data_IF_387035739626
#
_entry.id   IF_387035739626
#
_cell.length_a   1.000
_cell.length_b   1.000
_cell.length_c   1.000
_cell.angle_alpha   90.00
_cell.angle_beta   90.00
_cell.angle_gamma   90.00
#
_symmetry.space_group_name_H-M   'P 1'
#
loop_
_entity.id
_entity.type
_entity.pdbx_description
1 polymer ?
#
# COMPACT_ATOMS: atom_id res chain seq x y z
N UNK A 1 -47.99 20.48 29.61
CA UNK A 1 -48.47 20.58 28.86
C UNK A 1 -48.15 19.44 27.83
N UNK A 2 -49.69 18.28 27.90
CA UNK A 2 -49.20 17.03 26.96
C UNK A 2 -48.82 16.93 25.55
N UNK A 3 -47.80 16.72 25.29
CA UNK A 3 -47.33 16.97 23.69
C UNK A 3 -48.10 15.82 23.12
N UNK A 4 -49.14 15.75 22.06
CA UNK A 4 -49.29 15.15 21.46
C UNK A 4 -47.91 14.43 20.40
N UNK A 5 -47.89 13.07 20.46
CA UNK A 5 -47.08 12.42 20.04
C UNK A 5 -47.40 12.10 18.28
N UNK A 6 -47.04 13.26 17.67
CA UNK A 6 -46.89 13.06 16.07
C UNK A 6 -46.67 11.21 16.02
N UNK A 7 -47.62 11.00 14.96
CA UNK A 7 -47.80 9.29 14.72
C UNK A 7 -46.57 9.41 13.27
N UNK A 8 -44.73 9.38 13.75
CA UNK A 8 -43.85 8.85 12.86
C UNK A 8 -44.20 7.22 12.57
N UNK A 9 -44.13 7.60 11.32
CA UNK A 9 -44.84 5.37 10.22
C UNK A 9 -43.35 4.63 10.80
N UNK A 10 -43.66 3.27 10.58
CA UNK A 10 -42.62 2.33 10.22
C UNK A 10 -41.77 2.48 8.86
N UNK A 11 -42.33 3.21 8.01
CA UNK A 11 -41.34 3.64 6.47
C UNK A 11 -40.61 4.69 6.86
N UNK A 12 -40.90 6.08 7.62
CA UNK A 12 -39.93 7.14 7.99
C UNK A 12 -38.84 6.76 9.35
N UNK A 13 -39.64 5.52 9.89
CA UNK A 13 -38.30 4.89 10.72
C UNK A 13 -37.19 4.26 10.06
N UNK A 14 -37.91 3.45 9.77
CA UNK A 14 -36.51 2.21 8.58
C UNK A 14 -35.47 3.59 7.27
N UNK A 15 -36.37 4.41 7.02
CA UNK A 15 -35.79 5.89 6.28
C UNK A 15 -34.58 6.39 6.94
N UNK A 16 -35.01 6.73 7.85
CA UNK A 16 -34.20 7.27 8.85
C UNK A 16 -32.81 6.79 9.43
N UNK A 17 -33.06 5.31 9.64
CA UNK A 17 -32.41 4.42 9.59
C UNK A 17 -31.10 3.82 8.73
N UNK A 18 -31.61 3.70 7.64
CA UNK A 18 -30.65 3.59 6.13
C UNK A 18 -29.80 4.74 5.80
N UNK A 19 -30.18 6.11 6.52
CA UNK A 19 -29.32 7.47 6.06
C UNK A 19 -28.11 7.24 6.89
N UNK A 20 -28.19 6.69 8.27
CA UNK A 20 -26.52 6.75 9.06
C UNK A 20 -25.88 5.44 8.82
N UNK A 21 -24.65 6.14 8.32
CA UNK A 21 -23.43 5.92 7.95
C UNK A 21 -22.53 5.79 9.51
N UNK A 22 -21.83 4.39 9.87
CA UNK A 22 -21.14 3.79 10.78
C UNK A 22 -20.01 5.26 11.15
N UNK A 23 -19.85 6.38 9.94
CA UNK A 23 -19.20 7.78 10.32
C UNK A 23 -19.45 8.54 11.67
N UNK A 24 -20.82 8.53 11.78
CA UNK A 24 -21.50 9.53 12.09
C UNK A 24 -22.14 9.35 13.76
N UNK A 25 -21.39 8.09 13.81
CA UNK A 25 -21.39 7.56 15.30
C UNK A 25 -20.21 8.60 16.49
N UNK A 26 -19.18 8.84 15.29
CA UNK A 26 -18.51 10.13 16.33
C UNK A 26 -18.95 11.05 16.82
N UNK A 27 -20.13 11.83 16.13
CA UNK A 27 -20.35 12.90 16.51
C UNK A 27 -22.06 12.86 17.21
N UNK A 28 -22.19 13.74 18.57
CA UNK A 28 -23.04 13.50 19.32
C UNK A 28 -25.29 12.90 19.03
N UNK A 29 -25.57 12.17 19.33
CA UNK A 29 -26.97 11.43 19.44
C UNK A 29 -27.80 11.99 19.93
N UNK A 30 -28.74 12.10 19.14
CA UNK A 30 -30.21 12.43 19.12
C UNK A 30 -30.64 11.09 19.38
N UNK A 31 -30.71 10.35 18.18
CA UNK A 31 -31.68 9.12 18.33
C UNK A 31 -30.49 7.87 18.19
N UNK A 32 -31.05 6.92 18.73
CA UNK A 32 -30.67 5.79 18.69
C UNK A 32 -31.22 4.50 18.64
N UNK A 33 -31.24 3.01 18.11
CA UNK A 33 -32.06 2.08 17.83
C UNK A 33 -31.16 0.69 18.74
N UNK A 34 -31.69 0.08 19.78
CA UNK A 34 -31.24 -0.93 20.32
C UNK A 34 -32.32 -2.34 19.99
N UNK A 35 -31.91 -3.30 18.97
CA UNK A 35 -32.33 -4.35 18.23
C UNK A 35 -31.77 -5.81 18.87
N UNK A 36 -32.62 -6.38 19.35
CA UNK A 36 -32.51 -7.99 19.85
C UNK A 36 -33.74 -8.42 18.85
N UNK A 37 -33.37 -9.61 18.24
CA UNK A 37 -33.47 -10.80 17.81
C UNK A 37 -33.48 -11.77 18.39
N UNK A 38 -34.86 -12.63 18.04
CA UNK A 38 -35.07 -13.79 18.32
C UNK A 38 -35.36 -14.24 20.14
N UNK A 39 -35.85 -13.11 20.36
CA UNK A 39 -36.75 -13.25 21.97
C UNK A 39 -38.03 -14.28 22.02
N UNK A 40 -37.72 -15.23 22.82
CA UNK A 40 -38.62 -16.38 22.73
C UNK A 40 -40.02 -15.55 23.24
N UNK A 41 -41.23 -16.57 22.40
CA UNK A 41 -42.35 -15.98 22.89
C UNK A 41 -42.95 -16.32 24.05
N UNK A 42 -43.28 -14.88 24.90
CA UNK A 42 -43.36 -15.36 26.54
C UNK A 42 -42.50 -14.33 27.55
N UNK A 43 -41.21 -14.19 26.89
CA UNK A 43 -40.24 -12.97 27.40
C UNK A 43 -40.61 -11.95 27.67
N UNK A 44 -42.33 -11.44 26.55
CA UNK A 44 -42.60 -10.27 27.10
C UNK A 44 -43.56 -10.12 27.34
N UNK A 45 -44.45 -10.09 28.86
CA UNK A 45 -46.14 -10.27 28.55
C UNK A 45 -46.34 -8.74 28.53
N UNK A 46 -47.51 -8.47 27.40
CA UNK A 46 -47.85 -7.26 26.76
C UNK A 46 -48.85 -6.76 28.45
N UNK A 47 -49.76 -7.73 28.80
CA UNK A 47 -51.04 -7.09 29.98
C UNK A 47 -49.81 -6.22 30.76
N UNK A 48 -48.98 -7.20 31.51
CA UNK A 48 -47.77 -6.44 32.46
C UNK A 48 -47.08 -5.41 32.37
N UNK A 49 -46.50 -5.29 30.66
CA UNK A 49 -46.02 -4.10 29.95
C UNK A 49 -46.87 -2.83 30.43
N UNK A 50 -48.34 -2.78 30.24
CA UNK A 50 -49.30 -1.53 30.37
C UNK A 50 -48.70 -1.14 31.53
N UNK A 51 -49.06 -2.18 32.91
CA UNK A 51 -49.28 -1.69 34.49
C UNK A 51 -47.69 -1.38 34.32
N UNK A 52 -46.57 -1.76 34.13
CA UNK A 52 -45.05 -1.24 34.54
C UNK A 52 -45.33 0.20 33.70
N UNK A 53 -45.76 0.37 32.46
CA UNK A 53 -45.50 1.97 31.87
C UNK A 53 -46.23 2.75 32.46
N UNK A 54 -47.53 2.66 33.26
CA UNK A 54 -48.69 3.24 33.52
C UNK A 54 -48.17 3.76 35.00
N UNK A 55 -47.55 2.51 36.15
CA UNK A 55 -47.00 2.79 37.04
C UNK A 55 -45.37 3.34 37.24
N UNK A 56 -44.68 3.39 36.21
CA UNK A 56 -43.09 4.39 35.88
C UNK A 56 -43.02 3.01 36.48
N UNK A 57 -42.44 2.19 36.48
CA UNK A 57 -41.98 0.88 37.63
C UNK A 57 -41.11 0.09 36.41
N UNK A 58 -40.04 1.04 35.78
CA UNK A 58 -38.81 0.62 35.40
C UNK A 58 -38.51 -0.40 35.40
N UNK A 59 -37.93 -0.61 37.06
CA UNK A 59 -37.37 -1.64 38.01
C UNK A 59 -37.67 -2.92 37.42
N UNK A 60 -39.07 -3.07 37.03
CA UNK A 60 -40.07 -4.21 36.85
C UNK A 60 -39.62 -4.49 35.40
N UNK A 61 -39.14 -3.74 34.32
CA UNK A 61 -39.47 -3.95 32.73
C UNK A 61 -38.70 -5.73 32.60
N UNK A 62 -39.08 -6.37 31.48
CA UNK A 62 -38.94 -7.36 31.42
C UNK A 62 -37.35 -7.25 30.81
N UNK A 63 -36.34 -8.03 30.99
CA UNK A 63 -35.28 -7.59 31.10
C UNK A 63 -34.38 -7.85 29.22
N UNK A 64 -35.16 -7.92 28.92
CA UNK A 64 -35.01 -7.39 27.24
C UNK A 64 -35.45 -6.33 26.87
N UNK A 65 -35.94 -5.40 27.67
CA UNK A 65 -36.45 -4.15 27.38
C UNK A 65 -35.88 -3.09 27.97
N UNK A 66 -34.83 -3.81 29.46
CA UNK A 66 -34.23 -2.65 30.24
C UNK A 66 -33.07 -2.29 29.07
N UNK A 67 -32.98 -1.00 29.63
CA UNK A 67 -31.01 -0.57 29.27
C UNK A 67 -30.57 -1.12 30.50
N UNK A 68 -29.18 -1.22 30.22
CA UNK A 68 -27.71 -1.73 30.98
C UNK A 68 -27.49 -0.96 32.35
N UNK A 69 -27.62 0.46 31.96
CA UNK A 69 -27.59 1.35 32.91
C UNK A 69 -29.08 2.71 33.09
N UNK A 70 -29.55 3.03 34.04
CA UNK A 70 -30.69 4.55 34.09
C UNK A 70 -29.86 5.64 33.22
N UNK A 71 -30.50 5.87 32.24
CA UNK A 71 -29.90 7.10 31.89
C UNK A 71 -30.11 8.51 32.77
N UNK A 72 -29.01 9.48 33.18
CA UNK A 72 -28.69 10.46 33.56
C UNK A 72 -28.94 11.50 32.57
N UNK A 73 -29.78 11.49 31.54
CA UNK A 73 -30.13 12.49 30.48
C UNK A 73 -31.75 12.19 30.53
N UNK A 74 -32.63 12.82 29.92
CA UNK A 74 -34.11 12.94 29.43
C UNK A 74 -34.07 12.53 28.61
N UNK A 75 -35.21 11.56 28.46
CA UNK A 75 -35.46 10.95 27.27
C UNK A 75 -36.80 9.68 26.61
N UNK A 76 -37.04 10.11 25.38
CA UNK A 76 -38.32 9.50 25.17
C UNK A 76 -38.09 8.02 24.39
N UNK A 77 -38.68 6.70 24.85
CA UNK A 77 -38.75 5.58 24.65
C UNK A 77 -39.46 5.28 23.56
N UNK A 78 -39.88 4.16 22.44
CA UNK A 78 -40.70 3.36 21.75
C UNK A 78 -39.85 2.14 21.64
N UNK A 79 -40.77 1.20 22.25
CA UNK A 79 -41.14 -0.30 22.00
C UNK A 79 -41.67 -0.52 20.61
N UNK A 80 -40.84 -1.60 20.33
CA UNK A 80 -41.52 -2.24 18.76
C UNK A 80 -41.74 -3.65 18.89
N UNK A 81 -42.84 -4.52 19.12
CA UNK A 81 -42.41 -6.15 19.37
C UNK A 81 -42.96 -6.53 18.16
N UNK A 82 -42.30 -6.83 17.09
CA UNK A 82 -42.66 -7.95 15.84
C UNK A 82 -41.95 -8.57 15.95
N UNK A 83 -43.29 -9.57 15.47
CA UNK A 83 -43.36 -11.14 15.20
C UNK A 83 -42.43 -11.90 14.39
N UNK A 84 -41.59 -12.78 14.60
CA UNK A 84 -41.28 -13.51 12.99
C UNK A 84 -41.38 -14.62 13.15
N UNK A 85 -40.86 -15.19 11.61
CA UNK A 85 -40.71 -16.56 10.99
C UNK A 85 -41.22 -17.60 11.91
N UNK A 86 -39.97 -17.17 12.79
CA UNK A 86 -39.70 -18.75 14.08
C UNK A 86 -40.54 -18.56 15.00
N UNK A 87 -41.22 -17.37 14.96
CA UNK A 87 -42.31 -17.78 16.08
C UNK A 87 -41.78 -16.96 17.29
N UNK A 88 -40.50 -16.49 17.22
CA UNK A 88 -40.12 -15.64 18.30
C UNK A 88 -40.52 -14.07 17.94
N UNK A 89 -39.99 -12.93 18.85
CA UNK A 89 -40.27 -11.84 18.40
C UNK A 89 -38.96 -10.85 18.30
N UNK A 90 -38.71 -10.17 17.10
CA UNK A 90 -37.71 -9.10 17.40
C UNK A 90 -38.09 -7.80 18.27
N UNK A 91 -37.40 -7.65 19.83
CA UNK A 91 -37.27 -6.28 19.80
C UNK A 91 -36.92 -5.14 19.67
N UNK A 92 -37.48 -4.24 18.89
CA UNK A 92 -37.05 -2.68 18.45
C UNK A 92 -37.49 -1.83 19.61
N UNK A 93 -35.95 -1.40 20.18
CA UNK A 93 -36.01 -0.02 21.45
C UNK A 93 -35.67 1.12 20.23
N UNK A 94 -36.21 2.42 20.13
CA UNK A 94 -36.18 3.50 19.67
C UNK A 94 -36.11 4.66 20.74
N UNK A 95 -34.80 5.41 21.12
CA UNK A 95 -34.33 5.78 21.75
C UNK A 95 -34.48 7.16 21.55
N UNK A 96 -34.93 8.42 21.86
CA UNK A 96 -34.60 9.67 21.20
C UNK A 96 -34.23 10.83 22.74
N UNK A 97 -33.23 11.48 22.81
CA UNK A 97 -32.52 12.30 24.08
C UNK A 97 -32.91 14.02 23.65
N UNK A 98 -33.26 14.44 24.98
CA UNK A 98 -34.15 15.28 25.22
C UNK A 98 -33.00 16.40 25.03
N UNK A 99 -32.08 16.15 25.76
CA UNK A 99 -30.74 17.21 25.74
C UNK A 99 -29.77 17.46 24.71
N UNK A 100 -29.72 18.86 24.23
CA UNK A 100 -28.29 18.90 23.17
C UNK A 100 -27.08 17.68 23.44
N UNK A 101 -27.15 16.66 22.41
CA UNK A 101 -26.46 15.89 22.04
C UNK A 101 -25.69 15.03 23.21
N UNK A 102 -25.90 13.98 23.11
CA UNK A 102 -24.98 12.87 24.13
C UNK A 102 -23.80 12.17 23.27
N UNK A 103 -22.36 12.09 23.71
CA UNK A 103 -21.27 11.25 23.42
C UNK A 103 -21.41 9.88 23.29
N UNK A 104 -21.40 8.83 21.97
CA UNK A 104 -21.31 7.93 21.62
C UNK A 104 -21.40 6.95 22.28
N UNK A 105 -19.81 7.14 23.34
CA UNK A 105 -19.67 6.13 24.16
C UNK A 105 -20.37 5.80 25.47
N UNK A 106 -21.45 6.74 25.74
CA UNK A 106 -22.35 7.39 26.61
C UNK A 106 -23.34 6.16 26.01
N UNK A 107 -24.05 6.23 24.85
CA UNK A 107 -25.36 5.77 24.48
C UNK A 107 -24.65 4.41 24.02
N UNK A 108 -23.21 3.93 23.59
CA UNK A 108 -23.13 2.18 23.90
C UNK A 108 -23.01 1.65 25.21
N UNK A 109 -22.95 2.44 26.64
CA UNK A 109 -23.01 2.26 28.16
C UNK A 109 -24.20 1.80 28.39
N UNK A 110 -25.54 2.37 27.68
CA UNK A 110 -26.87 2.24 27.97
C UNK A 110 -27.51 1.10 26.68
N UNK A 111 -27.20 0.37 25.53
CA UNK A 111 -27.56 -0.37 25.21
C UNK A 111 -27.29 -1.50 25.31
N UNK A 112 -28.14 -2.42 25.43
CA UNK A 112 -28.11 -3.98 26.15
C UNK A 112 -27.50 -5.01 24.85
N UNK A 113 -26.88 -4.44 23.76
CA UNK A 113 -26.13 -5.49 22.49
C UNK A 113 -24.49 -5.82 23.18
N UNK A 114 -24.68 -6.97 23.81
CA UNK A 114 -23.51 -7.65 24.82
C UNK A 114 -22.33 -7.97 23.53
N UNK A 115 -23.52 -8.75 22.75
CA UNK A 115 -22.23 -9.78 21.41
C UNK A 115 -21.23 -8.00 20.31
N UNK A 116 -21.84 -6.62 20.55
CA UNK A 116 -20.58 -5.98 19.69
C UNK A 116 -19.68 -5.37 20.77
N UNK A 117 -20.17 -5.22 22.32
CA UNK A 117 -19.12 -5.07 23.03
C UNK A 117 -17.58 -6.35 23.48
N UNK A 118 -18.36 -7.20 23.25
CA UNK A 118 -17.77 -8.73 23.17
C UNK A 118 -16.96 -8.99 22.34
N UNK A 119 -17.38 -8.80 20.89
CA UNK A 119 -16.31 -8.36 19.82
C UNK A 119 -15.60 -7.91 19.81
N UNK A 120 -15.37 -6.08 20.31
CA UNK A 120 -14.75 -5.16 20.29
C UNK A 120 -13.43 -5.53 21.64
N UNK A 121 -14.30 -6.19 22.35
CA UNK A 121 -12.71 -6.31 23.50
C UNK A 121 -11.99 -7.93 23.92
N UNK A 122 -12.91 -8.89 23.20
CA UNK A 122 -12.48 -10.27 23.06
C UNK A 122 -12.19 -10.88 21.81
N UNK A 123 -12.55 -9.73 21.04
CA UNK A 123 -12.73 -10.62 19.56
C UNK A 123 -11.07 -10.74 18.83
N UNK A 124 -10.97 -12.51 18.46
CA UNK A 124 -9.61 -12.18 17.44
C UNK A 124 -8.90 -11.80 15.82
N UNK A 125 -8.42 -10.67 16.67
CA UNK A 125 -7.40 -10.14 15.49
C UNK A 125 -6.93 -10.60 14.42
N UNK A 126 -6.11 -12.00 14.60
CA UNK A 126 -4.88 -12.34 14.11
C UNK A 126 -5.94 -13.73 13.47
N UNK A 127 -5.80 -13.30 11.75
CA UNK A 127 -5.90 -14.62 11.08
C UNK A 127 -5.00 -15.49 10.77
N UNK A 128 -4.24 -15.34 10.80
CA UNK A 128 -3.38 -16.54 10.97
C UNK A 128 -3.80 -17.84 12.28
N UNK A 129 -3.04 -18.62 11.40
CA UNK A 129 -3.17 -20.36 11.38
C UNK A 129 -4.72 -20.86 11.70
N UNK A 130 -5.73 -19.85 11.29
CA UNK A 130 -7.46 -20.08 11.40
C UNK A 130 -7.74 -19.34 12.74
N UNK A 131 -7.22 -19.07 13.49
CA UNK A 131 -6.86 -18.18 14.95
C UNK A 131 -8.79 -17.80 14.66
N UNK A 132 -8.65 -16.88 14.24
CA UNK A 132 -9.85 -16.08 13.88
C UNK A 132 -11.35 -16.80 13.76
N UNK A 133 -10.63 -17.91 12.64
CA UNK A 133 -12.16 -18.85 12.68
C UNK A 133 -12.09 -19.44 13.62
N UNK A 134 -11.34 -20.06 14.20
CA UNK A 134 -11.77 -21.15 15.64
C UNK A 134 -11.82 -20.32 16.28
N UNK A 135 -11.78 -18.79 16.53
CA UNK A 135 -12.67 -18.23 17.79
C UNK A 135 -13.94 -18.12 17.37
N UNK A 136 -13.96 -17.42 15.73
CA UNK A 136 -15.66 -17.37 15.39
C UNK A 136 -16.06 -18.95 16.18
N UNK A 137 -16.13 -20.02 15.32
CA UNK A 137 -16.70 -21.44 15.64
C UNK A 137 -16.97 -21.58 17.24
N UNK A 138 -16.11 -21.44 18.08
CA UNK A 138 -16.00 -21.50 19.53
C UNK A 138 -16.98 -20.54 20.36
N UNK A 139 -17.06 -19.28 19.88
CA UNK A 139 -18.13 -18.21 20.58
C UNK A 139 -19.21 -18.48 19.92
N UNK A 140 -19.79 -18.39 18.83
CA UNK A 140 -20.47 -18.62 18.14
C UNK A 140 -21.68 -19.53 18.73
N UNK A 141 -21.13 -20.94 18.77
CA UNK A 141 -21.34 -21.90 19.76
C UNK A 141 -21.33 -22.69 21.00
N UNK A 142 -20.94 -21.82 21.81
CA UNK A 142 -20.54 -21.40 23.13
C UNK A 142 -21.81 -21.16 24.03
N UNK A 143 -21.97 -22.06 24.42
CA UNK A 143 -23.33 -21.60 25.96
C UNK A 143 -22.74 -20.39 26.58
N UNK A 144 -23.69 -19.44 27.07
CA UNK A 144 -23.21 -18.09 27.45
C UNK A 144 -22.46 -17.05 26.98
N UNK A 145 -22.29 -17.34 25.70
CA UNK A 145 -21.46 -16.37 24.85
C UNK A 145 -22.38 -15.36 24.63
N UNK A 146 -22.13 -13.95 24.56
CA UNK A 146 -22.46 -12.87 24.12
C UNK A 146 -23.02 -12.84 22.32
N UNK A 147 -22.06 -13.36 21.66
CA UNK A 147 -22.72 -13.89 20.57
C UNK A 147 -23.00 -15.24 19.63
N UNK A 148 -23.36 -15.87 21.18
CA UNK A 148 -24.34 -17.36 20.89
C UNK A 148 -25.39 -17.27 19.79
N UNK A 149 -25.31 -18.21 18.76
CA UNK A 149 -25.50 -18.08 17.58
C UNK A 149 -25.89 -17.18 17.30
N UNK A 150 -24.96 -15.99 16.59
CA UNK A 150 -24.95 -15.18 15.52
C UNK A 150 -24.21 -15.94 14.02
N UNK A 151 -24.96 -15.29 13.16
CA UNK A 151 -24.28 -15.68 11.95
C UNK A 151 -22.89 -15.14 12.02
N UNK A 152 -22.46 -16.18 11.33
CA UNK A 152 -20.45 -16.52 11.24
C UNK A 152 -20.01 -15.34 10.16
N UNK A 153 -21.33 -15.32 9.10
CA UNK A 153 -20.37 -14.24 8.34
C UNK A 153 -20.49 -12.72 8.84
N UNK A 154 -21.71 -12.33 9.75
CA UNK A 154 -21.71 -11.16 10.57
C UNK A 154 -20.18 -10.97 11.51
N UNK A 155 -20.06 -12.20 12.36
CA UNK A 155 -19.19 -11.83 13.36
C UNK A 155 -17.44 -11.85 12.42
N UNK A 156 -17.47 -12.70 11.55
CA UNK A 156 -16.59 -12.73 10.65
C UNK A 156 -16.15 -10.98 10.34
N UNK A 157 -16.76 -10.73 9.25
CA UNK A 157 -16.95 -9.56 8.66
C UNK A 157 -16.83 -7.95 10.37
N UNK A 158 -17.16 -8.28 11.50
CA UNK A 158 -17.07 -7.57 12.13
C UNK A 158 -15.59 -7.39 13.03
N UNK A 159 -15.42 -8.96 13.13
CA UNK A 159 -13.66 -9.02 13.49
C UNK A 159 -12.44 -8.41 12.20
N UNK A 160 -12.88 -8.55 10.94
CA UNK A 160 -12.60 -8.11 9.82
C UNK A 160 -12.33 -7.01 9.99
N UNK A 161 -13.34 -6.25 10.43
CA UNK A 161 -13.14 -4.81 10.87
C UNK A 161 -12.65 -4.07 11.83
N UNK A 162 -12.74 -4.99 12.54
CA UNK A 162 -11.97 -4.58 13.91
C UNK A 162 -10.10 -5.21 14.03
N UNK A 163 -10.02 -5.94 13.49
CA UNK A 163 -8.49 -6.52 12.96
C UNK A 163 -8.00 -5.24 12.00
N UNK A 164 -9.01 -4.65 11.39
CA UNK A 164 -8.28 -3.23 10.12
C UNK A 164 -7.90 -2.40 10.95
N UNK A 165 -8.78 -2.33 12.29
CA UNK A 165 -8.64 -0.62 13.35
C UNK A 165 -7.78 -0.18 13.60
N UNK A 166 -6.05 -0.54 13.43
CA UNK A 166 -5.03 -0.49 13.26
C UNK A 166 -3.93 -0.20 12.75
N UNK A 167 -4.61 -0.06 11.36
CA UNK A 167 -3.78 0.09 10.27
C UNK A 167 -4.22 1.42 9.60
N UNK A 168 -2.70 2.34 10.05
CA UNK A 168 -3.11 3.65 9.54
C UNK A 168 -2.37 3.84 8.16
N UNK A 169 -2.24 2.87 7.09
CA UNK A 169 -1.65 2.85 5.94
C UNK A 169 -3.18 2.85 4.87
N UNK A 170 -3.14 3.65 4.45
CA UNK A 170 -3.98 3.84 3.17
C UNK A 170 -4.20 2.78 2.11
N UNK A 171 -5.44 1.99 2.28
CA UNK A 171 -5.83 0.88 1.16
C UNK A 171 -5.98 1.37 -0.21
N UNK A 172 -5.21 1.22 -1.05
CA UNK A 172 -5.54 1.75 -2.28
C UNK A 172 -6.15 0.64 -3.27
N UNK A 173 -7.77 1.10 -3.59
CA UNK A 173 -8.10 -0.01 -4.47
C UNK A 173 -8.13 0.61 -6.33
N UNK A 174 -7.95 1.57 -6.68
CA UNK A 174 -8.06 1.95 -8.07
C UNK A 174 -6.60 3.17 -8.38
N UNK A 175 -6.44 2.95 -9.30
CA UNK A 175 -4.85 3.78 -9.72
C UNK A 175 -5.43 3.16 -11.72
N UNK A 176 -5.70 4.36 -12.20
CA UNK A 176 -6.16 4.26 -13.58
C UNK A 176 -4.43 3.96 -14.64
N UNK A 177 -3.32 4.50 -14.14
CA UNK A 177 -2.61 4.43 -15.31
C UNK A 177 -1.98 2.92 -14.74
N UNK A 178 -1.46 2.36 -16.45
CA UNK A 178 -0.06 0.98 -16.39
C UNK A 178 1.19 1.81 -16.61
N UNK A 179 2.08 0.39 -17.00
CA UNK A 179 2.95 0.77 -17.10
C UNK A 179 3.11 1.38 -18.72
N UNK A 180 2.10 1.17 -19.61
CA UNK A 180 1.91 1.80 -20.68
C UNK A 180 2.42 3.41 -20.86
N UNK A 181 2.04 4.28 -19.56
CA UNK A 181 1.93 5.11 -19.63
C UNK A 181 3.55 5.82 -19.35
N UNK A 182 4.38 5.36 -19.07
CA UNK A 182 5.81 5.28 -18.84
C UNK A 182 6.24 5.97 -20.31
N UNK A 183 7.87 7.07 -20.70
CA UNK A 183 7.95 6.86 -21.54
C UNK A 183 8.94 5.96 -22.08
N UNK A 184 9.07 5.57 -23.28
CA UNK A 184 9.81 4.27 -23.93
C UNK A 184 11.67 4.39 -23.56
N UNK A 185 12.03 5.19 -23.39
CA UNK A 185 13.38 5.29 -22.74
C UNK A 185 13.41 4.96 -21.24
N UNK A 186 12.32 5.31 -20.21
CA UNK A 186 11.41 4.48 -18.50
C UNK A 186 11.30 3.27 -18.67
N UNK A 187 10.26 3.15 -19.50
CA UNK A 187 9.87 1.76 -19.98
C UNK A 187 10.97 0.43 -20.10
N UNK A 188 12.04 1.02 -20.99
CA UNK A 188 13.41 -0.31 -21.77
C UNK A 188 13.94 -0.63 -19.96
N UNK A 189 14.44 0.79 -19.07
CA UNK A 189 15.05 0.49 -17.79
C UNK A 189 14.06 -0.83 -17.01
N UNK A 190 12.82 -0.35 -17.14
CA UNK A 190 11.85 -1.38 -16.04
C UNK A 190 11.84 -2.40 -16.63
N UNK A 191 11.37 -2.99 -18.13
CA UNK A 191 11.73 -4.09 -18.90
C UNK A 191 13.39 -4.95 -18.03
N UNK A 192 14.01 -4.42 -17.58
CA UNK A 192 15.57 -5.17 -17.18
C UNK A 192 15.58 -5.60 -15.89
N UNK A 193 14.78 -4.26 -15.18
CA UNK A 193 14.43 -3.76 -13.85
C UNK A 193 13.54 -5.21 -12.87
N UNK A 194 12.72 -5.01 -13.40
CA UNK A 194 11.18 -5.86 -12.83
C UNK A 194 10.84 -7.07 -12.85
N UNK A 195 12.01 -7.96 -12.99
CA UNK A 195 12.15 -9.30 -13.12
C UNK A 195 12.76 -9.70 -11.29
N UNK A 196 13.64 -8.28 -11.54
CA UNK A 196 14.26 -8.56 -9.66
C UNK A 196 13.20 -8.14 -8.34
N UNK A 197 12.32 -7.55 -9.08
CA UNK A 197 11.46 -6.48 -7.84
C UNK A 197 10.53 -8.50 -7.47
N UNK A 198 10.54 -9.62 -7.68
CA UNK A 198 10.07 -10.39 -7.18
C UNK A 198 10.59 -11.21 -6.03
N UNK A 199 12.05 -10.55 -5.66
CA UNK A 199 12.98 -11.40 -4.36
C UNK A 199 12.97 -10.04 -4.04
N UNK A 200 13.71 -8.82 -4.69
CA UNK A 200 14.51 -7.63 -3.87
C UNK A 200 12.85 -6.69 -3.92
N UNK A 201 13.17 -5.44 -2.85
CA UNK A 201 12.64 -4.01 -2.51
C UNK A 201 13.58 -3.08 -4.15
N UNK A 202 11.96 -2.49 -4.25
CA UNK A 202 12.36 -1.23 -5.17
C UNK A 202 12.69 0.01 -4.10
N UNK A 203 13.94 0.91 -4.30
CA UNK A 203 14.29 2.64 -3.74
C UNK A 203 13.66 3.48 -5.45
N UNK A 204 13.24 4.16 -5.14
CA UNK A 204 12.54 5.42 -6.05
C UNK A 204 13.34 6.04 -5.23
N UNK A 205 14.62 7.09 -5.55
CA UNK A 205 15.16 8.29 -5.13
C UNK A 205 15.49 9.43 -6.30
N UNK A 206 15.40 10.54 -6.09
CA UNK A 206 15.86 11.43 -6.79
C UNK A 206 14.93 12.91 -6.76
N UNK A 207 14.79 13.48 -7.73
CA UNK A 207 14.00 14.99 -8.06
C UNK A 207 13.07 15.20 -7.97
N UNK A 208 11.97 16.06 -7.24
CA UNK A 208 10.50 15.95 -6.90
C UNK A 208 10.24 15.86 -8.25
N UNK A 209 8.90 15.73 -8.08
CA UNK A 209 8.06 16.42 -9.96
C UNK A 209 8.13 15.66 -10.72
N UNK A 210 9.23 14.60 -10.59
CA UNK A 210 9.21 14.15 -11.93
C UNK A 210 8.60 12.64 -12.29
N UNK A 211 7.75 12.47 -10.85
CA UNK A 211 6.50 11.28 -11.44
C UNK A 211 7.09 10.11 -10.89
N UNK A 212 8.10 9.85 -9.90
CA UNK A 212 8.03 8.87 -9.05
C UNK A 212 7.32 8.15 -8.12
N UNK A 213 6.25 8.93 -7.44
CA UNK A 213 5.20 8.32 -6.68
C UNK A 213 4.50 7.66 -7.96
N UNK A 214 3.47 8.41 -8.94
CA UNK A 214 2.89 7.31 -9.88
C UNK A 214 3.73 6.25 -10.35
N UNK A 215 4.91 6.44 -10.99
CA UNK A 215 5.54 4.88 -11.15
C UNK A 215 5.52 4.08 -10.07
N UNK A 216 5.64 4.14 -8.74
CA UNK A 216 5.38 3.35 -7.85
C UNK A 216 3.90 2.41 -7.55
N UNK A 217 3.08 3.43 -8.00
CA UNK A 217 1.54 3.13 -7.51
C UNK A 217 1.35 1.89 -9.14
N UNK A 218 1.65 2.56 -10.10
CA UNK A 218 2.10 1.45 -11.46
C UNK A 218 2.24 0.47 -10.97
N UNK A 219 3.47 0.15 -10.49
CA UNK A 219 4.17 -0.90 -10.19
C UNK A 219 3.70 -1.99 -9.55
N UNK A 220 3.23 -1.32 -8.31
CA UNK A 220 2.09 -1.58 -7.52
C UNK A 220 0.77 -2.67 -7.80
N UNK A 221 0.02 -1.68 -8.83
CA UNK A 221 -1.09 -2.30 -9.03
C UNK A 221 -0.57 -3.66 -10.22
N UNK A 222 0.25 -3.21 -10.90
CA UNK A 222 1.31 -4.17 -11.41
C UNK A 222 1.20 -5.61 -11.08
N UNK A 223 1.88 -5.69 -9.77
CA UNK A 223 2.33 -6.80 -9.06
C UNK A 223 0.96 -7.18 -8.33
N UNK A 224 0.06 -6.61 -7.84
CA UNK A 224 -0.71 -7.32 -7.34
C UNK A 224 -1.69 -8.04 -8.30
N UNK A 225 -1.87 -7.49 -10.00
CA UNK A 225 -2.55 -8.40 -10.79
C UNK A 225 -1.98 -9.89 -10.96
N UNK A 226 -0.59 -9.23 -10.91
CA UNK A 226 0.72 -10.75 -11.29
C UNK A 226 0.30 -11.31 -10.28
N UNK A 227 0.21 -11.47 -9.01
CA UNK A 227 0.03 -12.27 -8.24
C UNK A 227 -1.30 -12.78 -7.78
N UNK A 228 -2.63 -12.63 -8.45
CA UNK A 228 -3.61 -13.02 -8.66
C UNK A 228 -4.61 -11.78 -7.95
N UNK A 229 -3.90 -11.03 -7.23
CA UNK A 229 -5.27 -9.67 -6.63
C UNK A 229 -5.81 -8.63 -7.97
N UNK A 230 -6.95 -8.05 -7.15
CA UNK A 230 -7.80 -6.87 -8.01
C UNK A 230 -6.94 -5.81 -8.43
N UNK A 231 -5.47 -5.67 -8.53
CA UNK A 231 -4.83 -3.97 -8.75
C UNK A 231 -4.98 -3.39 -7.17
N UNK A 232 -4.35 -3.64 -5.90
CA UNK A 232 -4.20 -2.50 -4.89
C UNK A 232 -3.43 -3.05 -4.02
N UNK A 233 -3.16 -1.71 -3.25
CA UNK A 233 -1.43 -1.28 -3.06
C UNK A 233 -1.82 -0.28 -1.27
N UNK A 234 -0.82 -0.77 -0.09
CA UNK A 234 -1.32 -0.23 0.67
C UNK A 234 -0.01 1.09 0.78
N UNK A 235 0.07 2.36 0.74
CA UNK A 235 0.60 3.46 1.30
C UNK A 235 0.89 4.15 2.53
N UNK A 236 2.14 4.37 3.10
CA UNK A 236 2.07 5.11 4.28
C UNK A 236 3.27 6.01 3.77
N UNK A 237 3.42 7.16 5.33
CA UNK A 237 4.64 7.67 5.17
C UNK A 237 4.94 7.51 6.91
N UNK A 238 4.81 6.33 7.52
CA UNK A 238 5.76 5.66 8.52
C UNK A 238 5.62 4.25 8.32
N UNK A 239 6.22 3.52 8.74
CA UNK A 239 6.35 1.83 8.55
C UNK A 239 5.79 1.34 9.84
N UNK A 240 5.38 2.61 10.46
CA UNK A 240 4.59 2.01 11.71
C UNK A 240 2.87 2.15 11.24
N UNK A 241 2.58 2.85 10.55
CA UNK A 241 1.36 2.44 9.71
C UNK A 241 0.77 0.89 9.15
N UNK A 242 1.92 0.50 8.63
CA UNK A 242 1.58 -0.93 8.49
C UNK A 242 1.39 -1.86 9.38
N UNK A 243 1.30 -1.82 10.41
CA UNK A 243 1.08 -2.46 11.29
C UNK A 243 -0.36 -3.06 11.60
N UNK A 244 -0.97 -3.70 12.10
CA UNK A 244 -2.43 -4.49 12.06
C UNK A 244 -2.82 -5.13 11.29
N UNK A 245 -2.41 -5.11 9.99
CA UNK A 245 -2.93 -5.68 8.99
C UNK A 245 -1.73 -6.84 8.30
N UNK A 246 -1.73 -8.15 8.22
CA UNK A 246 -0.79 -9.48 7.79
C UNK A 246 -0.84 -8.79 6.16
N UNK A 247 0.65 -8.68 5.17
CA UNK A 247 -0.14 -8.77 4.23
C UNK A 247 -0.33 -10.18 3.47
N UNK A 248 -0.30 -9.77 2.02
CA UNK A 248 0.13 -11.06 1.03
C UNK A 248 0.49 -10.41 -0.06
N UNK A 249 0.92 -11.72 -0.96
CA UNK A 249 1.58 -10.81 -2.61
C UNK A 249 0.86 -10.16 -3.30
N UNK A 250 -0.53 -10.40 -2.66
CA UNK A 250 -1.23 -9.95 -3.97
C UNK A 250 -1.64 -7.66 -3.23
N UNK A 251 -0.64 -7.50 -2.11
CA UNK A 251 -1.49 -5.98 -1.54
C UNK A 251 0.10 -5.68 -1.35
N UNK A 252 0.78 -4.87 -2.33
CA UNK A 252 2.31 -4.83 -2.14
C UNK A 252 2.28 -3.40 -1.16
N UNK A 253 3.30 -3.00 -0.37
CA UNK A 253 3.72 -1.86 0.39
C UNK A 253 4.08 -0.49 -0.21
N UNK A 254 4.12 0.64 0.04
CA UNK A 254 4.30 1.60 -0.51
C UNK A 254 4.61 2.68 0.58
N UNK A 255 6.37 2.97 0.92
CA UNK A 255 6.48 3.66 1.72
C UNK A 255 6.98 5.21 1.22
N UNK A 256 6.07 6.35 1.18
CA UNK A 256 5.71 7.50 0.52
C UNK A 256 5.78 8.15 0.69
N UNK A 257 6.57 9.85 1.02
CA UNK A 257 6.51 10.64 1.80
C UNK A 257 7.19 10.88 2.77
N UNK A 258 7.92 9.85 3.73
CA UNK A 258 8.59 9.69 4.52
C UNK A 258 9.70 9.48 5.17
N UNK A 259 10.31 9.38 6.09
CA UNK A 259 11.52 8.94 6.89
C UNK A 259 11.76 7.24 7.06
N UNK A 260 12.54 6.70 6.52
CA UNK A 260 12.37 5.16 6.02
C UNK A 260 12.80 4.42 7.87
N UNK A 261 12.98 5.51 8.49
CA UNK A 261 13.34 5.19 9.84
C UNK A 261 15.09 4.74 10.34
N UNK A 262 15.34 3.87 11.30
CA UNK A 262 16.95 3.49 11.91
C UNK A 262 16.91 1.82 11.03
N UNK A 263 18.48 1.75 10.32
CA UNK A 263 18.81 0.73 9.92
C UNK A 263 18.25 -0.31 10.10
N UNK A 264 17.56 -0.80 11.02
CA UNK A 264 16.71 -2.11 10.86
C UNK A 264 15.39 -2.08 10.58
N UNK A 265 15.25 -1.37 10.38
CA UNK A 265 13.73 -0.64 9.70
C UNK A 265 13.61 -0.86 8.17
N UNK A 266 15.07 -0.55 7.49
CA UNK A 266 15.57 -0.06 6.19
C UNK A 266 15.95 -1.30 5.87
N UNK A 267 16.60 -2.24 6.29
CA UNK A 267 16.98 -3.86 6.30
C UNK A 267 16.02 -4.57 5.94
N UNK A 268 15.07 -4.67 6.91
CA UNK A 268 13.72 -5.52 7.07
C UNK A 268 12.69 -4.86 5.97
N UNK A 269 12.56 -4.14 5.83
CA UNK A 269 11.45 -3.50 4.69
C UNK A 269 12.32 -3.75 3.74
N UNK A 270 13.75 -3.87 3.10
CA UNK A 270 13.96 -3.74 1.64
C UNK A 270 13.96 -6.34 1.69
N UNK A 271 14.26 -6.47 2.59
CA UNK A 271 14.25 -7.75 2.61
C UNK A 271 12.85 -8.65 2.08
N UNK A 272 12.70 -8.91 0.60
CA UNK A 272 11.38 -9.25 -0.07
C UNK A 272 11.45 -10.78 -0.10
N UNK A 273 13.03 -11.30 0.01
CA UNK A 273 13.60 -12.71 -0.33
C UNK A 273 12.81 -13.47 0.94
N UNK A 274 13.18 -13.27 2.23
CA UNK A 274 12.71 -14.19 3.67
C UNK A 274 11.46 -14.70 3.27
N UNK A 275 11.18 -15.92 4.29
CA UNK A 275 10.27 -15.79 4.17
C UNK A 275 9.15 -15.26 5.15
N UNK A 276 9.12 -14.53 6.27
CA UNK A 276 8.45 -14.03 6.99
C UNK A 276 9.61 -12.70 7.68
N UNK A 277 9.14 -11.07 7.08
CA UNK A 277 10.10 -10.15 7.38
C UNK A 277 9.12 -9.32 8.40
N UNK A 278 9.42 -9.49 10.02
CA UNK A 278 8.80 -8.42 11.15
C UNK A 278 9.54 -7.41 11.76
N UNK A 279 8.96 -6.58 11.26
CA UNK A 279 9.53 -4.83 11.77
C UNK A 279 8.91 -4.85 13.64
N UNK A 280 9.77 -4.92 14.48
CA UNK A 280 9.36 -5.10 15.65
C UNK A 280 9.60 -3.75 16.61
N UNK A 281 8.93 -3.18 16.67
CA UNK A 281 8.60 -2.05 17.74
C UNK A 281 7.30 -2.19 18.55
N UNK A 282 7.29 -2.62 19.59
CA UNK A 282 6.23 -2.71 20.69
C UNK A 282 4.89 -3.10 20.19
N UNK A 283 4.44 -4.07 20.38
CA UNK A 283 2.62 -4.83 20.85
C UNK A 283 2.23 -5.55 19.68
N UNK A 284 2.54 -4.63 18.16
CA UNK A 284 2.11 -5.46 16.99
C UNK A 284 3.18 -4.89 15.76
N UNK A 285 3.89 -5.76 15.36
CA UNK A 285 4.57 -5.70 14.53
C UNK A 285 4.20 -5.51 12.97
N UNK A 286 4.57 -5.05 12.34
CA UNK A 286 4.28 -5.05 10.90
C UNK A 286 4.57 -6.45 9.86
N UNK A 287 3.89 -7.26 9.45
CA UNK A 287 4.49 -8.12 8.74
C UNK A 287 4.36 -8.39 7.69
N UNK A 288 5.34 -8.49 6.85
CA UNK A 288 5.70 -8.73 5.31
C UNK A 288 6.04 -10.35 5.51
N UNK A 289 5.61 -10.39 3.96
CA UNK A 289 5.42 -11.70 3.72
C UNK A 289 6.80 -11.78 2.16
N UNK A 290 6.95 -13.43 1.82
CA UNK A 290 7.97 -13.27 1.09
C UNK A 290 7.20 -13.17 -0.52
N UNK A 291 8.28 -12.34 -1.21
CA UNK A 291 7.71 -12.17 -2.62
C UNK A 291 6.85 -11.21 -2.71
N UNK A 292 6.17 -10.44 -1.35
CA UNK A 292 5.43 -9.15 -1.67
C UNK A 292 6.44 -8.18 -2.29
N UNK A 293 5.92 -7.14 -3.52
CA UNK A 293 6.69 -6.11 -3.94
C UNK A 293 6.48 -5.27 -2.89
N UNK A 294 8.08 -4.23 -2.15
CA UNK A 294 8.20 -3.49 -1.46
C UNK A 294 8.65 -1.84 -2.08
N UNK A 295 8.08 -0.95 -1.97
CA UNK A 295 8.81 0.03 -2.77
C UNK A 295 8.67 1.26 -1.84
N UNK A 296 10.35 1.63 -1.84
CA UNK A 296 10.69 2.74 -1.00
C UNK A 296 10.41 4.24 -2.33
N UNK A 297 9.51 4.83 -1.72
CA UNK A 297 9.83 6.55 -2.76
C UNK A 297 10.11 7.37 -1.82
N UNK A 298 11.60 8.18 -1.87
CA UNK A 298 12.38 9.36 -1.32
C UNK A 298 12.87 10.30 -2.13
N UNK A 299 12.92 11.98 -1.88
CA UNK A 299 13.61 12.67 -2.92
C UNK A 299 14.83 12.69 -1.97
N UNK A 300 15.35 11.90 -1.20
CA UNK A 300 17.10 11.88 -0.96
C UNK A 300 17.69 11.39 -1.43
N UNK A 301 19.00 12.31 -2.51
CA UNK A 301 19.74 12.09 -3.11
C UNK A 301 21.30 12.97 -2.80
N UNK A 302 21.95 13.02 -3.52
CA UNK A 302 23.06 13.65 -2.83
C UNK A 302 23.49 14.23 -5.06
N UNK A 303 22.63 15.34 -5.46
CA UNK A 303 23.20 16.63 -6.60
C UNK A 303 24.77 16.89 -6.34
N UNK A 304 25.62 16.96 -5.92
CA UNK A 304 26.89 17.20 -5.82
C UNK A 304 28.05 16.33 -5.97
N UNK A 305 27.41 14.84 -5.84
CA UNK A 305 28.31 13.59 -6.21
C UNK A 305 27.60 13.29 -7.34
N UNK A 306 27.00 13.78 -8.26
CA UNK A 306 26.73 13.19 -9.60
C UNK A 306 27.72 13.04 -10.26
N UNK A 307 27.81 11.81 -10.80
CA UNK A 307 29.40 11.24 -11.52
C UNK A 307 29.41 12.58 -12.61
N UNK A 308 30.46 13.23 -13.09
CA UNK A 308 30.39 13.97 -14.99
C UNK A 308 30.33 13.12 -15.59
N UNK A 309 29.46 14.36 -16.33
CA UNK A 309 29.20 13.67 -18.41
C UNK A 309 30.42 12.91 -18.45
N UNK A 310 30.67 11.55 -18.94
CA UNK A 310 31.77 11.30 -19.89
C UNK A 310 30.71 10.36 -20.92
N UNK A 311 31.62 11.15 -22.10
CA UNK A 311 31.01 10.83 -23.44
C UNK A 311 31.16 9.39 -23.90
N UNK A 312 30.17 8.84 -24.10
CA UNK A 312 30.17 7.17 -24.24
C UNK A 312 30.31 6.29 -23.35
N UNK A 313 30.12 6.90 -22.26
CA UNK A 313 30.04 5.82 -20.50
C UNK A 313 29.12 5.91 -20.05
N UNK A 314 28.28 4.93 -20.55
CA UNK A 314 26.82 4.77 -19.49
C UNK A 314 26.64 3.88 -17.96
N UNK A 315 28.15 3.57 -17.60
CA UNK A 315 28.50 3.35 -16.19
C UNK A 315 29.11 3.63 -15.54
N UNK A 316 28.87 3.73 -13.86
CA UNK A 316 29.18 4.48 -13.01
C UNK A 316 29.51 3.53 -11.75
N UNK A 317 30.88 3.96 -11.32
CA UNK A 317 31.42 3.25 -10.38
C UNK A 317 30.57 3.17 -8.64
N UNK A 318 30.44 2.31 -8.36
CA UNK A 318 30.05 1.53 -7.65
C UNK A 318 30.37 2.95 -6.34
N UNK A 319 31.55 2.97 -5.96
CA UNK A 319 31.52 3.91 -4.99
C UNK A 319 31.30 5.81 -5.25
N UNK A 320 30.78 6.07 -6.28
CA UNK A 320 30.43 7.12 -7.01
C UNK A 320 29.31 6.77 -6.56
N UNK A 321 28.37 5.88 -7.23
CA UNK A 321 27.01 5.80 -7.17
C UNK A 321 26.81 5.68 -5.39
N UNK A 322 27.44 4.99 -4.69
CA UNK A 322 27.57 4.89 -3.19
C UNK A 322 27.30 6.46 -2.48
N UNK A 323 27.82 7.28 -3.05
CA UNK A 323 28.23 8.81 -2.43
C UNK A 323 26.90 9.38 -3.02
N UNK A 324 26.51 9.36 -4.00
CA UNK A 324 24.91 9.57 -5.02
C UNK A 324 23.62 9.47 -3.97
N UNK A 325 23.62 8.39 -3.35
CA UNK A 325 22.46 7.75 -2.58
C UNK A 325 22.37 7.87 -1.15
N UNK A 326 23.78 7.91 -0.88
CA UNK A 326 24.36 8.28 0.66
C UNK A 326 22.99 9.23 1.49
N UNK A 327 22.36 10.23 1.06
CA UNK A 327 21.29 10.44 1.94
C UNK A 327 20.40 9.82 2.60
N UNK A 328 19.71 9.18 1.50
CA UNK A 328 18.40 7.66 1.53
C UNK A 328 18.20 7.05 2.54
N UNK A 329 19.64 6.27 2.71
CA UNK A 329 19.85 5.39 3.92
C UNK A 329 20.16 5.93 4.71
N UNK A 330 21.27 6.55 4.97
CA UNK A 330 21.96 7.85 5.89
C UNK A 330 22.94 7.33 6.09
N UNK A 331 24.21 8.00 6.83
CA UNK A 331 25.77 7.84 7.61
C UNK A 331 25.68 6.40 8.33
N UNK A 332 25.47 5.53 7.10
CA UNK A 332 25.70 4.07 8.12
C UNK A 332 27.12 3.27 8.37
N UNK A 333 27.45 2.17 8.71
CA UNK A 333 28.54 1.50 8.10
C UNK A 333 28.44 0.57 7.01
N UNK A 334 29.61 0.71 6.02
CA UNK A 334 29.22 0.26 4.67
C UNK A 334 28.71 -1.11 4.38
N UNK A 335 29.41 -1.72 5.62
CA UNK A 335 28.76 -3.23 5.42
C UNK A 335 26.91 -3.19 5.45
N UNK A 336 26.61 -2.05 6.31
CA UNK A 336 24.81 -2.00 6.06
C UNK A 336 24.24 -1.20 4.93
N UNK A 337 25.16 -0.68 4.20
CA UNK A 337 24.70 -0.20 3.39
C UNK A 337 24.45 -1.07 2.03
N UNK A 338 26.18 -1.77 1.95
CA UNK A 338 26.14 -2.62 1.22
C UNK A 338 24.88 -3.77 1.13
N UNK A 339 24.54 -4.28 2.81
CA UNK A 339 23.13 -5.28 2.80
C UNK A 339 22.00 -4.57 2.27
N UNK A 340 21.66 -3.62 2.38
CA UNK A 340 20.48 -2.81 1.79
C UNK A 340 20.57 -3.03 -0.09
N UNK A 341 21.31 -2.50 -0.49
CA UNK A 341 21.94 -2.43 -1.93
C UNK A 341 21.58 -3.94 -2.40
N UNK A 342 22.16 -5.34 -1.57
CA UNK A 342 22.07 -6.58 -2.36
C UNK A 342 20.74 -7.09 -1.89
N UNK A 343 19.46 -5.98 -1.01
CA UNK A 343 18.43 -6.59 -1.25
C UNK A 343 17.39 -6.13 -1.87
N UNK A 344 17.57 -4.47 -2.25
CA UNK A 344 16.83 -3.67 -3.52
C UNK A 344 17.23 -3.43 -4.67
N UNK A 345 16.46 -3.35 -5.51
CA UNK A 345 16.88 -2.78 -7.11
C UNK A 345 17.12 -0.65 -6.63
N UNK A 346 17.69 0.21 -6.48
CA UNK A 346 17.74 1.30 -6.61
C UNK A 346 17.53 1.73 -7.79
N UNK A 347 16.85 3.11 -8.17
CA UNK A 347 16.52 3.85 -9.43
C UNK A 347 16.53 5.18 -8.74
N UNK A 348 17.78 6.52 -9.11
CA UNK A 348 18.18 7.36 -8.69
C UNK A 348 17.71 8.31 -10.01
N UNK A 349 16.65 9.04 -9.95
CA UNK A 349 16.27 10.19 -10.93
C UNK A 349 16.94 11.65 -10.66
N UNK A 350 18.09 11.88 -11.05
CA UNK A 350 18.71 13.23 -11.53
C UNK A 350 18.23 13.99 -12.01
N UNK A 351 18.72 15.19 -12.51
CA UNK A 351 18.26 16.58 -13.05
C UNK A 351 18.75 16.18 -14.73
N UNK A 352 19.89 15.30 -14.96
CA UNK A 352 20.41 15.30 -16.31
C UNK A 352 19.54 13.49 -16.58
N UNK A 353 19.73 12.74 -15.62
CA UNK A 353 20.17 11.17 -15.76
C UNK A 353 19.69 10.34 -14.85
N UNK A 354 19.30 9.18 -15.43
CA UNK A 354 18.42 8.52 -14.30
C UNK A 354 19.56 7.51 -13.94
N UNK A 355 20.23 7.18 -12.93
CA UNK A 355 20.78 6.18 -12.63
C UNK A 355 19.89 4.86 -11.71
N UNK A 356 20.33 3.71 -12.59
CA UNK A 356 19.50 2.18 -12.01
C UNK A 356 20.67 1.01 -11.52
N UNK A 357 20.58 0.38 -10.18
CA UNK A 357 21.36 -0.50 -9.81
C UNK A 357 20.80 -1.41 -9.53
N UNK A 358 20.80 -2.91 -10.49
CA UNK A 358 20.09 -3.62 -10.16
C UNK A 358 20.77 -4.53 -8.82
N UNK A 359 19.84 -5.89 -7.98
CA UNK A 359 20.46 -6.09 -6.82
C UNK A 359 21.93 -6.51 -6.58
N UNK A 360 23.06 -6.78 -7.19
CA UNK A 360 24.18 -7.37 -7.68
C UNK A 360 25.48 -6.33 -7.30
N UNK A 361 26.19 -6.83 -7.03
CA UNK A 361 27.57 -6.24 -6.63
C UNK A 361 28.08 -5.61 -8.23
N UNK A 362 27.51 -5.44 -9.40
CA UNK A 362 27.93 -4.94 -10.38
C UNK A 362 27.85 -3.24 -10.95
N UNK A 363 28.33 -2.79 -11.98
CA UNK A 363 28.73 -1.55 -12.25
C UNK A 363 27.02 -1.27 -12.48
N UNK A 364 26.96 0.01 -11.67
CA UNK A 364 25.63 0.76 -12.21
C UNK A 364 25.80 1.42 -13.30
N UNK A 365 24.42 1.91 -14.06
CA UNK A 365 24.00 2.07 -15.29
C UNK A 365 23.40 3.65 -14.99
N UNK A 366 23.42 4.12 -16.08
CA UNK A 366 22.95 5.96 -16.22
C UNK A 366 22.43 5.76 -17.45
N UNK A 367 21.23 6.85 -17.71
CA UNK A 367 20.81 6.67 -18.88
C UNK A 367 20.49 8.21 -18.87
N UNK A 368 20.63 9.10 -19.74
CA UNK A 368 20.99 10.40 -20.21
C UNK A 368 19.31 10.73 -20.29
N UNK A 369 18.74 12.06 -19.14
CA UNK A 369 17.12 12.04 -18.82
C UNK A 369 16.83 13.48 -19.06
N UNK A 370 16.65 14.51 -19.93
CA UNK A 370 16.41 15.94 -20.09
C UNK A 370 14.96 15.93 -19.42
N UNK A 371 14.07 15.44 -20.39
CA UNK A 371 12.38 15.61 -20.40
C UNK A 371 11.94 16.18 -18.98
N UNK A 372 12.71 15.47 -17.83
CA UNK A 372 12.24 15.89 -16.88
C UNK A 372 11.00 15.06 -16.00
N UNK A 373 10.08 15.05 -16.84
CA UNK A 373 8.52 14.09 -16.36
C UNK A 373 8.72 12.40 -16.88
N UNK A 374 8.34 11.79 -16.49
CA UNK A 374 8.62 10.33 -16.64
C UNK A 374 7.18 9.95 -17.82
N UNK A 375 6.36 10.52 -17.81
CA UNK A 375 4.92 9.79 -18.18
C UNK A 375 4.51 10.67 -19.39
N UNK A 376 3.86 9.82 -20.49
CA UNK A 376 3.39 10.04 -21.72
C UNK A 376 2.56 11.50 -21.99
N UNK A 377 2.52 12.33 -22.24
CA UNK A 377 1.41 13.29 -22.39
C UNK A 377 0.44 13.17 -22.84
N UNK A 378 0.22 12.21 -23.09
CA UNK A 378 -1.15 11.63 -23.39
C UNK A 378 -2.01 10.54 -22.12
N UNK A 379 -0.97 10.83 -20.96
CA UNK A 379 -2.07 10.15 -19.65
C UNK A 379 -1.96 10.90 -18.56
N UNK A 380 -1.86 11.97 -19.02
CA UNK A 380 -2.05 13.18 -18.62
C UNK A 380 -3.48 13.27 -17.57
N UNK A 381 -4.54 13.23 -19.20
CA UNK A 381 -6.04 13.85 -18.56
C UNK A 381 -6.32 12.76 -17.72
N UNK A 382 -5.71 11.46 -17.59
CA UNK A 382 -6.57 9.97 -17.24
C UNK A 382 -5.94 10.45 -15.57
N UNK A 383 -4.50 10.59 -15.54
CA UNK A 383 -4.53 11.09 -13.88
C UNK A 383 -5.47 12.09 -13.46
N UNK A 384 -5.95 13.42 -13.83
CA UNK A 384 -6.52 14.64 -13.62
C UNK A 384 -8.10 13.64 -13.51
N UNK A 385 -8.58 13.33 -14.66
CA UNK A 385 -9.84 12.66 -14.24
C UNK A 385 -9.86 11.59 -12.99
N UNK A 386 -8.98 10.65 -12.75
CA UNK A 386 -9.31 9.69 -11.39
C UNK A 386 -8.79 10.95 -10.21
N UNK A 387 -8.16 11.97 -9.89
CA UNK A 387 -8.20 12.90 -8.99
C UNK A 387 -9.13 13.31 -8.79
N UNK A 388 -10.13 13.60 -9.92
CA UNK A 388 -11.51 14.72 -9.82
C UNK A 388 -12.30 13.72 -9.65
N UNK A 389 -12.34 12.53 -9.61
CA UNK A 389 -12.93 10.91 -8.87
C UNK A 389 -13.81 11.33 -10.01
N UNK A 390 -13.24 10.93 -11.62
CA UNK A 390 -13.87 10.64 -12.81
C UNK A 390 -14.43 8.86 -12.90
N UNK A 391 -14.89 8.44 -13.85
CA UNK A 391 -14.80 7.23 -14.46
C UNK A 391 -13.74 6.29 -14.52
N UNK A 392 -13.50 5.47 -14.31
CA UNK A 392 -11.78 4.85 -15.42
C UNK A 392 -12.09 5.00 -16.92
N UNK A 393 -10.75 4.96 -17.49
CA UNK A 393 -10.85 4.79 -18.91
C UNK A 393 -11.65 3.81 -18.99
N UNK A 394 -12.03 3.59 -20.68
CA UNK A 394 -12.64 2.60 -21.31
C UNK A 394 -12.14 1.93 -21.64
N UNK A 395 -11.12 1.60 -21.68
CA UNK A 395 -10.02 0.77 -22.24
C UNK A 395 -8.94 0.51 -21.19
N UNK A 396 -9.25 0.79 -19.80
CA UNK A 396 -8.55 -0.10 -18.86
C UNK A 396 -8.16 -1.72 -18.68
N UNK A 397 -9.45 -2.40 -19.44
CA UNK A 397 -8.79 -4.13 -19.51
C UNK A 397 -7.85 -4.35 -19.94
N UNK A 398 -8.05 -3.71 -21.43
CA UNK A 398 -7.23 -3.55 -22.72
C UNK A 398 -5.78 -3.15 -22.32
N UNK A 399 -5.46 -1.98 -21.60
CA UNK A 399 -4.20 -1.53 -21.01
C UNK A 399 -3.70 -2.83 -19.68
N UNK A 400 -4.47 -3.19 -19.01
CA UNK A 400 -3.90 -3.77 -17.66
C UNK A 400 -3.98 -5.38 -18.91
N UNK A 401 -4.35 -6.25 -19.96
CA UNK A 401 -4.17 -7.28 -20.43
C UNK A 401 -2.75 -6.94 -20.97
N UNK A 402 -2.63 -6.00 -21.26
CA UNK A 402 -1.25 -4.96 -22.56
C UNK A 402 0.04 -5.55 -21.20
N UNK A 403 -0.57 -5.07 -20.33
CA UNK A 403 0.59 -5.06 -19.00
C UNK A 403 0.53 -5.79 -18.81
N UNK A 404 -0.31 -7.25 -18.21
CA UNK A 404 0.67 -8.57 -17.78
C UNK A 404 0.99 -9.13 -18.70
N UNK A 405 0.73 -8.64 -20.55
CA UNK A 405 1.53 -9.88 -21.16
C UNK A 405 2.92 -9.28 -21.29
N UNK A 406 3.05 -7.78 -21.06
CA UNK A 406 4.29 -7.28 -21.25
C UNK A 406 5.51 -7.81 -19.99
N UNK A 407 4.58 -7.49 -19.01
CA UNK A 407 5.57 -8.36 -17.69
C UNK A 407 5.81 -9.91 -17.67
N UNK A 408 4.45 -10.91 -18.08
CA UNK A 408 5.02 -12.28 -18.36
C UNK A 408 6.45 -11.94 -19.43
N UNK A 409 6.23 -11.48 -20.73
CA UNK A 409 7.39 -11.41 -21.58
C UNK A 409 8.86 -11.06 -20.64
N UNK A 410 8.69 -9.61 -20.15
CA UNK A 410 10.03 -9.44 -19.17
C UNK A 410 10.76 -10.52 -18.19
N UNK A 411 9.58 -11.15 -17.62
CA UNK A 411 9.99 -12.65 -17.26
C UNK A 411 10.87 -13.58 -18.06
N UNK A 412 9.99 -13.74 -18.72
CA UNK A 412 10.33 -14.67 -19.75
C UNK A 412 11.96 -15.07 -20.18
N UNK A 413 12.11 -13.37 -20.88
CA UNK A 413 13.32 -12.93 -21.15
C UNK A 413 14.61 -13.20 -20.32
N UNK A 414 14.07 -12.54 -18.96
CA UNK A 414 15.27 -12.47 -17.64
C UNK A 414 15.57 -14.43 -16.99
N UNK A 415 14.30 -15.14 -17.45
CA UNK A 415 14.62 -16.31 -16.66
C UNK A 415 15.15 -17.29 -18.24
N UNK A 416 15.15 -16.45 -19.13
CA UNK A 416 15.71 -17.59 -20.03
C UNK A 416 17.27 -18.41 -20.19
N UNK A 417 17.81 -19.00 -20.40
CA UNK A 417 18.87 -19.43 -20.01
C UNK A 417 20.03 -18.32 -21.37
N UNK A 418 20.62 -17.94 -20.42
CA UNK A 418 21.90 -17.03 -21.36
C UNK A 418 22.68 -17.61 -22.28
N UNK A 419 21.87 -17.23 -23.90
CA UNK A 419 22.11 -17.76 -24.60
C UNK A 419 23.85 -17.93 -25.27
N UNK A 420 24.25 -19.50 -24.89
CA UNK A 420 25.68 -19.53 -25.22
C UNK A 420 26.12 -18.76 -26.10
N UNK A 421 27.28 -17.75 -25.76
CA UNK A 421 27.79 -16.65 -27.16
C UNK A 421 28.24 -17.63 -28.34
N UNK A 422 27.42 -17.26 -29.25
CA UNK A 422 27.13 -18.20 -30.65
C UNK A 422 28.89 -17.83 -30.86
N UNK A 423 29.53 -19.37 -30.81
CA UNK A 423 30.78 -19.76 -30.89
C UNK A 423 30.90 -18.83 -32.81
N UNK A 424 31.72 -17.69 -32.85
CA UNK A 424 31.84 -17.40 -34.13
C UNK A 424 31.77 -18.13 -34.86
N UNK A 425 31.21 -18.53 -36.23
CA UNK A 425 30.81 -19.24 -37.22
C UNK A 425 32.27 -19.32 -37.36
N UNK A 426 32.58 -20.92 -37.50
CA UNK A 426 34.44 -21.23 -37.93
C UNK A 426 34.79 -20.99 -39.19
N UNK A 427 35.13 -20.20 -39.62
CA UNK A 427 35.43 -19.18 -40.60
C UNK A 427 35.96 -20.57 -41.51
N UNK A 428 35.84 -20.31 -42.44
CA UNK A 428 35.89 -21.17 -43.41
C UNK A 428 37.17 -21.13 -43.99
N UNK A 429 38.13 -22.08 -43.73
CA UNK A 429 39.60 -22.01 -43.80
C UNK A 429 39.43 -22.02 -45.66
N UNK A 430 39.62 -21.03 -45.95
CA UNK A 430 40.14 -20.68 -47.81
C UNK A 430 41.13 -21.17 -47.74
N UNK A 431 41.32 -22.55 -48.99
CA UNK A 431 42.39 -23.35 -48.93
C UNK A 431 44.02 -21.93 -49.55
N UNK A 432 44.49 -22.76 -48.68
CA UNK A 432 45.92 -22.14 -48.33
C UNK A 432 46.40 -22.31 -49.99
N UNK A 433 46.38 -20.79 -51.11
CA UNK A 433 46.95 -20.99 -52.16
C UNK A 433 48.63 -20.84 -52.02
N UNK A 434 49.22 -21.56 -51.73
CA UNK A 434 51.07 -21.60 -51.56
C UNK A 434 51.43 -20.25 -52.39
N UNK A 435 51.94 -18.81 -52.11
CA UNK A 435 52.57 -18.30 -52.75
C UNK A 435 53.76 -18.16 -51.95
N UNK A 436 54.65 -18.94 -52.29
CA UNK A 436 56.18 -18.81 -52.04
C UNK A 436 56.89 -17.81 -52.88
N UNK A 437 57.65 -16.90 -52.13
CA UNK A 437 58.50 -15.38 -52.66
C UNK A 437 57.61 -14.30 -52.43
N UNK A 438 58.49 -13.64 -51.89
CA UNK A 438 59.10 -12.66 -52.05
C UNK A 438 59.40 -12.02 -50.57
N UNK A 439 60.68 -11.95 -49.73
CA UNK A 439 61.26 -11.35 -48.79
C UNK A 439 62.39 -11.16 -49.40
N UNK A 440 62.62 -9.21 -49.09
CA UNK A 440 64.24 -8.87 -49.31
C UNK A 440 63.47 -7.01 -49.36
N UNK A 441 63.18 -6.25 -48.52
CA UNK A 441 63.55 -4.66 -48.48
C UNK A 441 63.19 -4.10 -47.36
N UNK A 442 63.86 -4.35 -46.28
CA UNK A 442 63.51 -3.03 -45.11
C UNK A 442 65.00 -2.10 -45.51
N UNK A 443 64.02 -1.12 -45.34
CA UNK A 443 64.94 0.04 -44.90
C UNK A 443 64.34 0.80 -44.09
N UNK A 444 64.92 1.29 -42.96
CA UNK A 444 64.96 2.28 -41.54
C UNK A 444 65.10 3.24 -41.75
N UNK A 445 63.78 4.30 -41.40
CA UNK A 445 63.57 5.38 -41.73
C UNK A 445 63.76 6.06 -40.13
N UNK A 446 64.32 6.85 -40.26
CA UNK A 446 65.16 7.92 -38.95
C UNK A 446 64.01 8.89 -38.83
N UNK A 447 64.12 8.80 -37.48
CA UNK A 447 62.95 9.97 -37.13
C UNK A 447 63.59 11.55 -36.98
N UNK A 448 63.32 12.31 -37.19
CA UNK A 448 63.62 14.16 -37.42
C UNK A 448 63.52 14.27 -36.10
N UNK A 449 64.52 15.14 -35.40
CA UNK A 449 64.77 15.82 -34.78
C UNK A 449 64.20 17.16 -34.44
N UNK A 450 63.91 18.67 -33.54
CA UNK A 450 62.87 19.14 -33.53
C UNK A 450 63.76 20.68 -34.29
N UNK A 451 62.74 21.19 -34.93
CA UNK A 451 62.98 23.13 -35.43
C UNK A 451 62.88 23.50 -34.39
N UNK A 452 62.91 24.31 -34.26
CA UNK A 452 62.92 25.98 -33.20
C UNK A 452 62.21 26.99 -33.82
N UNK A 453 61.41 27.80 -32.44
CA UNK A 453 60.81 28.86 -32.09
C UNK A 453 61.13 30.15 -33.32
N UNK A 454 59.60 31.09 -33.71
CA UNK A 454 60.39 32.16 -32.67
C UNK A 454 58.98 32.88 -31.97
N UNK A 455 59.61 34.21 -31.32
CA UNK A 455 59.12 34.84 -30.23
C UNK A 455 58.12 35.79 -31.09
N UNK A 456 56.92 36.01 -30.30
CA UNK A 456 56.88 37.68 -30.04
C UNK A 456 55.46 38.00 -29.34
N UNK A 457 55.17 39.18 -28.56
CA UNK A 457 54.04 39.67 -28.06
C UNK A 457 53.04 39.58 -26.97
N UNK A 458 53.26 39.92 -25.60
CA UNK A 458 52.32 39.81 -24.82
C UNK A 458 51.39 41.50 -25.34
N UNK A 459 50.33 41.56 -24.55
CA UNK A 459 50.14 42.40 -23.47
C UNK A 459 49.44 42.06 -21.97
N UNK A 460 49.78 42.66 -20.80
CA UNK A 460 48.76 43.06 -20.16
C UNK A 460 47.76 43.60 -20.02
N UNK A 461 46.37 43.38 -19.54
CA UNK A 461 45.65 43.95 -18.62
C UNK A 461 45.40 42.89 -16.94
N UNK A 462 45.83 43.76 -15.96
CA UNK A 462 45.25 44.92 -15.00
C UNK A 462 43.57 44.55 -14.88
N UNK A 463 43.55 44.57 -13.84
CA UNK A 463 41.93 44.60 -13.09
C UNK A 463 42.40 45.80 -12.30
N UNK A 464 41.35 46.59 -12.12
CA UNK A 464 40.39 46.82 -10.73
C UNK A 464 39.04 46.99 -10.97
N UNK A 465 38.67 47.51 -9.88
CA UNK A 465 38.44 47.25 -8.61
C UNK A 465 37.94 46.22 -7.27
#
# INVERSE_FOLDING_TARGET
MALEADNMTLSAAIEATEHLTLRDLAAHVHHFVDVIYDVPPGSVNINNLKAIIRDKAWEELPEVLKMKERPKVDYVSQYFLIPQVNGNICVLKHFYIKQDKVKGSYVARLIRGEGWDFIITHGERDKGNLKQLRWIHRQINRDGSPIHGWNEKLVQRALDSLANDGTMAALITRYDLTIDCLEPDVLEIFEQLVPDLRGHALWLLGEPGIGKTPLARILAMMFSRYHGGTGTFRTACDLDFFRGVSFDKTCPGLFDDGEVGPIKKKKAFSDVGDQETILRERWTAAKFVQHQLRIVIDNQYDPENQPPEVFFNNKVDHKVFMKLVRPAPGYIPAADAHAILKRAVFVVFGKEWIYYRPPTEKEVERLKWPRGDMFKDSCKPVISNMKDGGPPPGDCEEMVAWENAWLKEAFRKHDAPAQAPVEPAPRHSLPHRCLTHFSQLMVPMEAPHPCPCPSSLCPSSKSPP
#
